data_IF_041550565006
#
_entry.id   IF_041550565006
#
_cell.length_a   1.000
_cell.length_b   1.000
_cell.length_c   1.000
_cell.angle_alpha   90.00
_cell.angle_beta   90.00
_cell.angle_gamma   90.00
#
_symmetry.space_group_name_H-M   'P 1'
#
loop_
_entity.id
_entity.type
_entity.pdbx_description
1 polymer ?
#
# COMPACT_ATOMS: atom_id res chain seq x y z
N UNK A 1 4.92 -11.23 1.26
CA UNK A 1 5.55 -9.74 1.34
C UNK A 1 5.90 -9.40 -0.47
N UNK A 2 6.43 -10.76 -0.44
CA UNK A 2 7.00 -10.21 -2.14
C UNK A 2 5.88 -10.23 -3.01
N UNK A 3 4.74 -10.83 -2.89
CA UNK A 3 3.93 -10.90 -3.57
C UNK A 3 2.79 -9.35 -3.63
N UNK A 4 2.94 -9.10 -2.23
CA UNK A 4 2.50 -7.74 -1.54
C UNK A 4 2.91 -6.42 -2.33
N UNK A 5 4.32 -6.52 -1.99
CA UNK A 5 4.79 -5.38 -2.38
C UNK A 5 4.61 -5.56 -4.24
N UNK A 6 4.92 -6.43 -5.20
CA UNK A 6 4.36 -6.52 -6.25
C UNK A 6 2.95 -5.85 -6.63
N UNK A 7 2.18 -6.12 -5.65
CA UNK A 7 0.63 -5.98 -5.90
C UNK A 7 0.58 -4.20 -5.96
N UNK A 8 1.07 -3.85 -4.87
CA UNK A 8 1.19 -2.12 -4.81
C UNK A 8 2.02 -1.41 -5.47
N UNK A 9 3.38 -1.86 -6.32
CA UNK A 9 3.78 -1.39 -7.06
C UNK A 9 3.39 -1.04 -8.10
N UNK A 10 2.38 -2.43 -9.06
CA UNK A 10 0.81 -2.29 -9.48
C UNK A 10 -0.10 -1.35 -9.34
N UNK A 11 -0.60 -1.00 -8.48
CA UNK A 11 -1.68 0.01 -8.09
C UNK A 11 -0.59 2.03 -8.19
N UNK A 12 0.52 1.77 -7.56
CA UNK A 12 1.00 2.91 -7.66
C UNK A 12 1.32 2.85 -9.30
N UNK A 13 1.51 1.59 -10.25
CA UNK A 13 1.93 2.20 -11.54
C UNK A 13 0.84 2.73 -11.87
N UNK A 14 -0.40 1.95 -12.16
CA UNK A 14 -1.66 2.62 -13.07
C UNK A 14 -2.22 3.57 -12.28
N UNK A 15 -2.12 3.96 -11.26
CA UNK A 15 -2.30 5.17 -10.75
C UNK A 15 -1.24 6.55 -11.16
N UNK A 16 -0.49 6.30 -11.96
CA UNK A 16 0.75 7.13 -12.14
C UNK A 16 1.43 7.61 -10.92
N UNK A 17 1.39 7.04 -10.05
CA UNK A 17 2.49 7.44 -8.79
C UNK A 17 3.75 7.13 -8.73
N UNK A 18 4.93 8.18 -8.77
CA UNK A 18 6.35 8.39 -8.98
C UNK A 18 7.07 7.71 -7.57
N UNK A 19 7.56 6.64 -7.80
CA UNK A 19 8.07 5.82 -6.41
C UNK A 19 9.46 6.55 -6.21
N UNK A 20 9.73 7.35 -5.19
CA UNK A 20 11.47 7.75 -4.79
C UNK A 20 12.00 6.50 -4.56
N UNK A 21 11.46 6.00 -3.23
CA UNK A 21 12.35 4.92 -2.46
C UNK A 21 11.22 3.78 -2.14
N UNK A 22 11.41 2.40 -1.68
CA UNK A 22 10.91 1.63 -0.90
C UNK A 22 11.94 1.36 0.40
N UNK A 23 11.57 0.76 1.61
CA UNK A 23 11.60 0.11 2.75
C UNK A 23 11.09 -0.75 3.18
N UNK A 24 11.05 -1.75 4.09
CA UNK A 24 10.88 -2.92 4.50
C UNK A 24 11.24 -3.46 6.06
N UNK A 25 10.75 -3.61 6.69
CA UNK A 25 11.33 -4.49 8.22
C UNK A 25 10.33 -5.67 8.62
N UNK A 26 10.68 -6.63 8.41
CA UNK A 26 10.56 -8.09 9.16
C UNK A 26 10.25 -8.20 10.64
N UNK A 27 9.28 -8.05 11.16
CA UNK A 27 10.00 -8.20 12.67
C UNK A 27 9.90 -9.74 12.95
N UNK A 28 10.84 -9.92 14.28
CA UNK A 28 10.27 -11.42 14.79
C UNK A 28 9.44 -12.04 14.58
N UNK A 29 8.48 -11.82 15.27
CA UNK A 29 7.06 -12.50 15.47
C UNK A 29 5.94 -12.62 14.19
N UNK A 30 6.50 -12.15 13.27
CA UNK A 30 5.71 -12.47 11.71
C UNK A 30 5.71 -11.33 11.34
N UNK A 31 5.41 -9.88 11.94
CA UNK A 31 4.66 -9.07 11.72
C UNK A 31 5.77 -8.48 10.70
N UNK A 32 4.92 -6.95 9.35
CA UNK A 32 5.77 -6.83 8.42
C UNK A 32 5.39 -4.97 8.10
N UNK A 33 6.84 -4.69 8.12
CA UNK A 33 5.86 -2.99 7.78
C UNK A 33 7.02 -2.40 6.40
N UNK A 34 6.31 -1.48 5.16
CA UNK A 34 6.72 -1.26 4.41
C UNK A 34 6.56 -0.33 3.75
N UNK A 35 7.51 0.86 3.59
CA UNK A 35 6.52 2.28 3.01
C UNK A 35 7.65 2.48 1.63
N UNK A 36 6.53 3.10 0.67
CA UNK A 36 7.09 3.53 -0.88
C UNK A 36 6.80 4.63 -0.12
N UNK A 37 8.37 5.71 -0.38
CA UNK A 37 8.25 7.41 -0.79
C UNK A 37 7.99 7.48 -2.22
N UNK A 38 7.22 8.43 -2.42
CA UNK A 38 5.94 8.95 -3.26
C UNK A 38 6.78 10.43 -3.10
N UNK A 39 6.96 10.99 -4.36
CA UNK A 39 7.30 12.42 -4.44
C UNK A 39 6.62 13.53 -3.81
N UNK A 40 5.76 13.61 -3.37
CA UNK A 40 5.22 14.59 -2.33
C UNK A 40 4.18 13.61 -1.27
N UNK A 41 4.69 12.52 -1.13
CA UNK A 41 3.55 11.96 -0.35
C UNK A 41 4.23 10.80 -0.03
N UNK A 42 3.41 9.78 0.56
CA UNK A 42 3.81 7.90 0.57
C UNK A 42 2.48 7.39 1.06
N UNK A 43 2.74 5.63 0.49
CA UNK A 43 1.83 4.56 1.23
C UNK A 43 3.14 3.79 2.14
N UNK A 44 1.89 3.41 3.06
CA UNK A 44 2.46 2.84 4.01
C UNK A 44 1.81 1.55 4.13
N UNK A 45 2.28 0.47 4.57
CA UNK A 45 1.63 -0.70 5.08
C UNK A 45 2.13 -1.61 6.10
N UNK A 46 1.26 -1.45 7.21
CA UNK A 46 1.76 -1.95 8.50
C UNK A 46 1.05 -3.40 9.13
N UNK A 47 1.10 -4.73 9.28
CA UNK A 47 0.32 -5.98 9.24
C UNK A 47 0.78 -6.00 11.51
N UNK A 48 -0.30 -6.45 11.66
CA UNK A 48 -0.86 -6.45 13.27
C UNK A 48 -1.09 -8.40 13.16
N UNK A 49 -0.31 -9.23 13.38
CA UNK A 49 -0.14 -10.35 13.13
C UNK A 49 -1.30 -11.13 14.27
N UNK A 50 -1.13 -10.39 16.04
CA UNK A 50 -1.72 -10.75 17.12
C UNK A 50 -3.66 -10.34 16.31
N UNK A 51 -3.44 -9.44 15.80
CA UNK A 51 -5.18 -8.70 15.64
C UNK A 51 -5.52 -9.65 14.63
N UNK A 52 -4.91 -9.87 13.65
CA UNK A 52 -5.24 -10.41 11.93
C UNK A 52 -5.74 -9.36 11.74
N UNK A 53 -4.90 -8.52 11.41
CA UNK A 53 -5.07 -6.81 10.72
C UNK A 53 -4.20 -6.56 9.70
N UNK A 54 -4.35 -6.19 8.71
CA UNK A 54 -3.59 -5.01 8.06
C UNK A 54 -3.96 -3.76 8.26
N UNK A 55 -2.82 -2.65 8.04
CA UNK A 55 -3.42 -1.11 8.29
C UNK A 55 -2.53 -0.60 6.40
N UNK A 56 -3.55 -0.04 5.97
CA UNK A 56 -2.48 0.55 4.80
C UNK A 56 -2.90 2.24 4.67
N UNK A 57 -2.07 2.66 4.52
CA UNK A 57 -2.54 4.40 4.88
C UNK A 57 -1.83 4.95 3.32
N UNK A 58 -3.12 5.17 2.19
CA UNK A 58 -1.88 6.14 1.09
C UNK A 58 -2.67 7.72 1.24
N UNK A 59 -1.41 8.32 1.69
CA UNK A 59 -1.47 9.81 1.84
C UNK A 59 -0.82 10.16 0.25
N UNK A 60 -1.60 10.77 -0.76
CA UNK A 60 -2.01 11.12 -1.67
C UNK A 60 -1.91 13.03 -2.42
N UNK A 61 -1.01 13.55 -2.51
CA UNK A 61 -1.24 14.85 -3.22
C UNK A 61 -2.50 15.39 -4.33
N UNK A 62 -2.87 14.32 -4.66
CA UNK A 62 -3.22 14.45 -6.00
C UNK A 62 -4.65 13.67 -5.89
N UNK A 63 -6.20 13.64 -6.54
CA UNK A 63 -7.35 13.52 -5.96
C UNK A 63 -7.19 12.23 -7.35
N UNK A 64 -6.94 12.82 -8.44
CA UNK A 64 -7.41 11.26 -9.63
C UNK A 64 -6.48 10.59 -9.65
N UNK A 65 -5.06 10.51 -9.02
CA UNK A 65 -4.51 9.49 -8.66
C UNK A 65 -4.88 8.66 -7.41
N UNK A 66 -5.50 9.36 -6.50
CA UNK A 66 -5.76 8.34 -5.32
C UNK A 66 -7.32 7.88 -5.71
N UNK A 67 -8.36 8.35 -7.26
CA UNK A 67 -9.05 7.52 -6.82
C UNK A 67 -8.94 6.31 -7.90
N UNK A 68 -7.85 6.35 -8.88
CA UNK A 68 -7.26 5.14 -9.72
C UNK A 68 -6.95 4.36 -8.67
N UNK A 69 -6.13 4.70 -7.72
CA UNK A 69 -5.45 3.86 -6.36
C UNK A 69 -6.70 3.01 -6.18
N UNK A 70 -7.52 3.83 -5.57
CA UNK A 70 -8.49 2.88 -4.95
C UNK A 70 -9.29 1.91 -5.98
N UNK A 71 -9.91 2.48 -7.09
CA UNK A 71 -10.69 1.57 -7.98
C UNK A 71 -9.78 0.40 -8.34
N UNK A 72 -8.21 0.67 -8.83
CA UNK A 72 -7.42 -0.77 -9.25
C UNK A 72 -7.19 -1.90 -7.45
N UNK A 73 -7.31 -0.78 -6.16
CA UNK A 73 -7.43 -1.87 -5.20
C UNK A 73 -8.85 -2.52 -5.08
N UNK A 74 -10.40 -1.88 -5.43
CA UNK A 74 -10.80 -2.19 -5.03
C UNK A 74 -11.12 -3.28 -6.11
N UNK A 75 -11.04 -3.47 -7.34
CA UNK A 75 -10.91 -4.65 -8.39
C UNK A 75 -10.04 -5.86 -8.31
N UNK A 76 -9.30 -5.33 -7.06
CA UNK A 76 -8.37 -6.97 -6.70
C UNK A 76 -9.22 -7.23 -5.33
N UNK A 77 -9.71 -6.30 -4.34
CA UNK A 77 -9.97 -6.88 -3.20
C UNK A 77 -11.35 -6.77 -2.81
N UNK A 78 -12.31 -6.80 -4.13
CA UNK A 78 -13.82 -6.38 -3.70
C UNK A 78 -14.71 -6.62 -3.20
N UNK A 79 -14.45 -7.84 -2.43
CA UNK A 79 -15.04 -8.53 -0.89
C UNK A 79 -14.53 -8.22 0.68
N UNK A 80 -13.46 -6.89 0.83
CA UNK A 80 -12.94 -5.81 1.87
C UNK A 80 -13.27 -5.64 2.05
N UNK A 81 -14.18 -4.81 3.40
CA UNK A 81 -14.98 -3.84 4.32
C UNK A 81 -13.45 -2.76 4.04
N UNK A 82 -13.39 -1.50 3.20
CA UNK A 82 -12.42 -0.52 3.15
C UNK A 82 -13.04 -0.06 4.36
N UNK A 83 -12.20 0.61 5.74
CA UNK A 83 -12.68 1.51 6.42
C UNK A 83 -11.88 2.83 6.89
#
# INVERSE_FOLDING_TARGET
PSELKREFENFLSVSEYHVLNFIEHFFPNGGYTCLWLLSESHLAIHTFIADNKTYIELTGCNKAMNKMFIAAFEQKYSNQKIV
#
